data_IF_577174482704
#
_entry.id   IF_577174482704
#
_cell.length_a   1.000
_cell.length_b   1.000
_cell.length_c   1.000
_cell.angle_alpha   90.00
_cell.angle_beta   90.00
_cell.angle_gamma   90.00
#
_symmetry.space_group_name_H-M   'P 1'
#
loop_
_entity.id
_entity.type
_entity.pdbx_description
1 polymer ?
#
# COMPACT_ATOMS: atom_id res chain seq x y z
N UNK A 1 57.78 -17.94 14.24
CA UNK A 1 58.07 -16.70 13.15
C UNK A 1 57.04 -17.12 12.40
N UNK A 2 57.17 -18.65 11.45
CA UNK A 2 56.62 -18.72 10.05
C UNK A 2 54.93 -18.78 10.29
N UNK A 3 54.45 -19.75 11.63
CA UNK A 3 53.32 -20.31 11.79
C UNK A 3 52.27 -18.41 11.92
N UNK A 4 53.14 -17.51 12.57
CA UNK A 4 52.16 -16.24 12.69
C UNK A 4 52.14 -15.12 12.08
N UNK A 5 52.98 -15.37 10.78
CA UNK A 5 52.37 -14.80 9.78
C UNK A 5 51.58 -15.31 8.48
N UNK A 6 50.95 -17.20 8.94
CA UNK A 6 50.52 -17.20 8.20
C UNK A 6 49.33 -17.51 8.89
N UNK A 7 48.88 -17.26 10.31
CA UNK A 7 48.15 -17.07 11.35
C UNK A 7 47.22 -15.21 10.87
N UNK A 8 47.72 -14.55 10.97
CA UNK A 8 47.67 -13.20 10.22
C UNK A 8 47.29 -12.84 8.93
N UNK A 9 47.52 -13.78 7.83
CA UNK A 9 47.23 -13.70 6.52
C UNK A 9 45.95 -14.84 6.41
N UNK A 10 45.86 -15.45 7.53
CA UNK A 10 44.15 -16.56 6.94
C UNK A 10 43.06 -15.57 8.05
N UNK A 11 43.66 -15.12 9.12
CA UNK A 11 42.67 -13.78 9.59
C UNK A 11 42.13 -12.47 8.99
N UNK A 12 43.30 -11.60 8.21
CA UNK A 12 42.99 -10.92 6.68
C UNK A 12 42.08 -11.57 5.99
N UNK A 13 42.28 -12.98 5.46
CA UNK A 13 41.38 -13.11 4.38
C UNK A 13 40.28 -13.44 4.55
N UNK A 14 39.63 -13.74 6.41
CA UNK A 14 38.59 -13.93 6.71
C UNK A 14 37.89 -12.80 6.96
N UNK A 15 38.66 -12.01 7.63
CA UNK A 15 37.86 -10.06 7.76
C UNK A 15 37.38 -9.71 6.32
N UNK A 16 38.29 -10.06 5.46
CA UNK A 16 37.80 -9.59 4.13
C UNK A 16 36.51 -9.96 3.33
N UNK A 17 36.51 -11.28 3.91
CA UNK A 17 35.28 -12.71 3.28
C UNK A 17 33.91 -11.71 4.26
N UNK A 18 33.94 -11.28 5.44
CA UNK A 18 33.18 -10.74 5.99
C UNK A 18 32.38 -9.34 5.67
N UNK A 19 33.54 -8.93 5.01
CA UNK A 19 33.32 -7.39 4.80
C UNK A 19 32.40 -7.12 3.57
N UNK A 20 32.81 -8.30 2.51
CA UNK A 20 32.15 -8.38 1.43
C UNK A 20 31.06 -9.13 1.44
N UNK A 21 30.15 -10.10 2.37
CA UNK A 21 29.76 -10.71 2.80
C UNK A 21 28.64 -9.41 3.23
N UNK A 22 28.87 -8.78 4.04
CA UNK A 22 27.76 -7.66 4.52
C UNK A 22 27.60 -6.07 3.57
N UNK A 23 28.30 -6.45 2.57
CA UNK A 23 28.52 -5.37 1.35
C UNK A 23 27.35 -6.09 0.66
N UNK A 24 27.22 -7.21 0.57
CA UNK A 24 26.47 -8.12 -0.38
C UNK A 24 25.09 -8.23 -0.32
N UNK A 25 24.23 -7.99 1.01
CA UNK A 25 22.89 -7.63 1.67
C UNK A 25 22.36 -6.71 1.47
N UNK A 26 21.54 -6.68 0.22
CA UNK A 26 20.53 -5.76 -0.34
C UNK A 26 19.75 -5.40 1.14
N UNK A 27 20.05 -3.74 0.98
CA UNK A 27 19.71 -3.05 2.28
C UNK A 27 17.85 -3.67 2.75
N UNK A 28 17.93 -4.14 3.74
CA UNK A 28 16.62 -4.96 3.97
C UNK A 28 15.95 -3.43 4.40
N UNK A 29 14.94 -3.28 3.21
CA UNK A 29 13.39 -3.20 3.47
C UNK A 29 13.45 -1.72 4.36
N UNK A 30 13.81 -0.24 4.17
CA UNK A 30 13.08 0.95 4.33
C UNK A 30 12.10 0.92 3.44
N UNK A 31 10.79 0.97 3.67
CA UNK A 31 9.85 1.00 2.96
C UNK A 31 9.99 2.37 1.76
N UNK A 32 10.13 2.77 0.57
CA UNK A 32 10.54 3.89 0.05
C UNK A 32 9.53 5.04 0.56
N UNK A 33 8.55 4.82 0.98
CA UNK A 33 8.05 6.19 1.69
C UNK A 33 8.35 5.80 3.38
N UNK A 34 9.31 6.53 3.71
CA UNK A 34 9.06 6.48 4.98
C UNK A 34 8.71 6.95 6.36
N UNK A 35 7.43 6.59 6.63
CA UNK A 35 7.28 6.43 8.22
C UNK A 35 7.24 5.74 8.99
N UNK A 36 8.57 5.38 9.89
CA UNK A 36 9.17 4.31 10.83
C UNK A 36 8.31 4.65 12.34
N UNK A 37 8.42 3.79 12.89
CA UNK A 37 7.57 4.34 14.20
C UNK A 37 8.49 4.79 15.29
N UNK A 38 7.72 6.02 16.18
CA UNK A 38 8.21 6.87 16.69
C UNK A 38 7.48 7.72 17.67
N UNK A 39 6.17 7.18 18.75
CA UNK A 39 5.28 8.06 19.25
C UNK A 39 6.02 8.52 20.50
N UNK A 40 6.65 9.14 21.09
CA UNK A 40 7.48 9.38 21.64
C UNK A 40 7.48 10.89 21.67
N UNK A 41 7.03 11.76 22.96
CA UNK A 41 6.30 12.97 23.63
C UNK A 41 7.62 14.23 23.35
N UNK A 42 6.85 14.98 23.18
CA UNK A 42 8.00 16.79 23.72
C UNK A 42 8.39 16.81 22.47
N UNK A 43 7.29 18.20 21.74
CA UNK A 43 7.94 19.46 21.24
C UNK A 43 6.67 20.26 20.75
N UNK A 44 6.16 20.73 21.54
CA UNK A 44 5.16 21.66 21.60
C UNK A 44 6.15 23.27 20.73
N UNK A 45 5.02 23.08 19.80
CA UNK A 45 5.53 24.35 18.79
C UNK A 45 4.93 24.68 17.83
N UNK A 46 3.42 25.04 17.82
CA UNK A 46 2.60 26.06 16.91
C UNK A 46 2.59 25.43 15.15
N UNK A 47 1.55 25.10 15.15
CA UNK A 47 0.76 24.64 14.16
C UNK A 47 -1.03 24.35 13.72
N UNK A 48 -1.51 25.46 13.62
CA UNK A 48 -3.36 25.71 14.34
C UNK A 48 -3.88 24.93 12.91
N UNK A 49 -4.30 23.72 14.05
CA UNK A 49 -5.25 23.11 13.20
C UNK A 49 -6.65 22.56 14.00
N UNK A 50 -6.76 22.94 15.24
CA UNK A 50 -7.92 23.49 15.85
C UNK A 50 -9.02 24.42 15.45
N UNK A 51 -9.97 23.70 14.63
CA UNK A 51 -11.27 24.41 14.47
C UNK A 51 -11.95 24.79 13.20
N UNK A 52 -12.86 24.20 12.44
CA UNK A 52 -14.17 24.26 12.97
C UNK A 52 -15.35 22.87 12.53
N UNK A 53 -15.80 22.71 13.64
CA UNK A 53 -16.76 22.17 13.44
C UNK A 53 -18.06 22.66 12.63
N UNK A 54 -18.85 21.42 12.15
CA UNK A 54 -19.94 21.77 11.15
C UNK A 54 -20.86 20.79 11.79
N UNK A 55 -22.00 22.04 12.26
CA UNK A 55 -23.36 21.92 12.32
C UNK A 55 -23.75 20.84 13.23
N UNK A 56 -24.64 21.36 14.44
CA UNK A 56 -25.93 20.10 15.18
C UNK A 56 -26.56 19.42 14.12
N UNK A 57 -26.49 17.85 13.83
CA UNK A 57 -27.79 17.25 14.02
C UNK A 57 -27.95 17.18 12.12
N UNK A 58 -27.27 16.09 11.72
CA UNK A 58 -27.73 14.75 10.76
C UNK A 58 -26.92 13.53 10.51
N UNK A 59 -27.48 12.59 11.29
CA UNK A 59 -27.08 11.39 11.63
C UNK A 59 -25.75 10.85 10.35
N UNK A 60 -24.87 10.98 10.57
CA UNK A 60 -23.59 10.12 9.39
C UNK A 60 -23.72 8.90 10.47
N UNK A 61 -24.02 7.62 9.89
CA UNK A 61 -23.76 6.16 10.48
C UNK A 61 -22.66 6.03 10.88
N UNK A 62 -22.54 5.04 11.72
CA UNK A 62 -20.97 4.35 12.10
C UNK A 62 -20.39 4.00 11.04
N UNK A 63 -20.04 4.92 9.96
CA UNK A 63 -18.89 4.97 8.72
C UNK A 63 -18.52 6.34 8.36
N UNK A 64 -17.39 6.53 9.08
CA UNK A 64 -17.08 7.77 9.04
C UNK A 64 -16.51 7.82 7.71
N UNK A 65 -16.74 9.62 7.39
CA UNK A 65 -16.25 10.27 6.20
C UNK A 65 -15.16 9.38 5.32
N UNK A 66 -15.74 9.23 3.94
CA UNK A 66 -14.63 8.76 2.62
C UNK A 66 -13.05 9.46 3.15
N UNK A 67 -12.20 7.79 2.89
CA UNK A 67 -11.18 8.20 2.96
C UNK A 67 -9.67 8.26 3.34
N UNK A 68 -9.72 7.82 5.44
CA UNK A 68 -8.85 7.72 6.11
C UNK A 68 -9.31 6.40 6.69
N UNK A 69 -8.19 5.38 6.48
CA UNK A 69 -7.90 4.02 6.63
C UNK A 69 -8.12 3.76 7.96
N UNK A 70 -9.47 2.83 7.88
CA UNK A 70 -10.03 2.58 9.48
C UNK A 70 -9.12 1.44 9.87
N UNK A 71 -7.61 1.79 10.46
CA UNK A 71 -6.83 0.37 10.41
C UNK A 71 -7.20 -0.83 11.00
N UNK A 72 -7.48 -1.77 10.40
CA UNK A 72 -8.21 -2.99 10.30
C UNK A 72 -7.38 -3.74 11.73
N UNK A 73 -8.22 -3.83 12.65
CA UNK A 73 -7.34 -4.59 14.13
C UNK A 73 -7.32 -6.40 13.49
N UNK A 74 -5.83 -6.36 13.87
CA UNK A 74 -5.57 -7.93 13.34
C UNK A 74 -5.61 -8.08 15.12
N UNK A 75 -5.89 -9.29 15.17
CA UNK A 75 -5.36 -10.16 16.74
C UNK A 75 -4.28 -10.43 16.20
N UNK A 76 -3.51 -10.42 17.57
CA UNK A 76 -2.37 -11.05 17.56
C UNK A 76 -1.99 -12.27 17.51
N UNK A 77 -2.83 -12.84 17.63
CA UNK A 77 -3.06 -14.69 17.58
C UNK A 77 -4.59 -15.09 17.04
N UNK A 78 -4.20 -16.10 15.82
CA UNK A 78 -5.62 -16.43 15.31
C UNK A 78 -5.44 -18.01 15.10
N UNK A 79 -6.82 -18.80 15.35
CA UNK A 79 -6.76 -20.20 14.61
C UNK A 79 -5.70 -20.22 13.26
N UNK A 80 -4.83 -20.79 13.05
CA UNK A 80 -4.01 -21.45 12.05
C UNK A 80 -4.87 -22.38 11.21
N UNK A 81 -5.15 -21.90 9.94
CA UNK A 81 -6.06 -22.40 8.51
C UNK A 81 -5.64 -23.31 8.33
N UNK A 82 -6.19 -24.60 8.08
CA UNK A 82 -5.71 -25.83 7.75
C UNK A 82 -5.85 -26.06 6.30
N UNK A 83 -6.59 -25.30 5.41
CA UNK A 83 -7.13 -24.80 4.16
C UNK A 83 -5.65 -24.64 3.55
N UNK A 84 -4.92 -25.85 3.25
CA UNK A 84 -3.35 -25.10 2.06
C UNK A 84 -3.77 -24.18 0.60
N UNK A 85 -4.92 -24.66 -0.11
CA UNK A 85 -5.96 -23.83 -1.25
C UNK A 85 -5.97 -22.30 -0.41
N UNK A 86 -6.74 -21.79 0.60
CA UNK A 86 -6.43 -20.70 1.02
C UNK A 86 -5.59 -20.02 1.29
N UNK A 87 -4.53 -20.59 1.84
CA UNK A 87 -2.99 -19.96 2.64
C UNK A 87 -2.44 -19.38 1.29
N UNK A 88 -2.48 -20.59 0.52
CA UNK A 88 -1.83 -20.34 -0.98
C UNK A 88 -2.64 -18.73 -1.93
N UNK A 89 -4.10 -18.78 -1.76
CA UNK A 89 -4.73 -17.82 -1.95
C UNK A 89 -4.40 -16.24 -1.10
N UNK A 90 -4.11 -16.20 -0.36
CA UNK A 90 -3.75 -15.61 0.63
C UNK A 90 -2.20 -14.61 0.43
N UNK A 91 -1.22 -15.46 0.09
CA UNK A 91 -0.24 -15.59 -0.50
C UNK A 91 0.16 -14.88 -1.96
N UNK A 92 -0.89 -15.11 -2.41
CA UNK A 92 -1.10 -14.58 -3.75
C UNK A 92 -1.97 -12.95 -4.20
N UNK A 93 -2.68 -12.93 -2.97
CA UNK A 93 -3.40 -11.47 -2.94
C UNK A 93 -2.07 -10.73 -2.17
N UNK A 94 -1.48 -11.47 -1.02
CA UNK A 94 -0.15 -10.02 -0.14
C UNK A 94 0.54 -9.92 -1.51
N UNK A 95 0.77 -11.18 -2.89
CA UNK A 95 1.68 -10.66 -3.53
C UNK A 95 1.01 -9.32 -4.70
N UNK A 96 0.13 -9.33 -5.10
CA UNK A 96 -0.57 -8.54 -5.66
C UNK A 96 -1.09 -7.12 -5.22
N UNK A 97 -1.04 -6.94 -3.99
CA UNK A 97 -1.35 -5.90 -3.00
C UNK A 97 0.19 -4.92 -3.04
N UNK A 98 0.88 -6.07 -2.77
CA UNK A 98 2.55 -5.38 -3.25
C UNK A 98 2.78 -4.60 -4.75
N UNK A 99 2.39 -5.34 -5.53
CA UNK A 99 2.37 -4.75 -6.65
C UNK A 99 1.48 -3.66 -7.06
N UNK A 100 -0.08 -3.36 -6.61
CA UNK A 100 -0.96 -2.44 -6.53
C UNK A 100 0.13 -1.18 -6.35
N UNK A 101 0.46 -1.65 -4.24
CA UNK A 101 1.51 -0.30 -3.56
C UNK A 101 2.35 -0.26 -5.17
N UNK A 102 3.27 -0.62 -5.34
CA UNK A 102 4.54 -0.03 -5.90
C UNK A 102 3.88 0.59 -7.64
N UNK A 103 2.78 -0.08 -7.89
CA UNK A 103 2.60 0.00 -9.73
C UNK A 103 2.08 1.63 -9.54
N UNK A 104 1.12 2.06 -8.46
CA UNK A 104 0.29 2.85 -8.25
C UNK A 104 1.43 4.08 -7.74
N UNK A 105 2.22 3.52 -6.78
CA UNK A 105 3.66 4.94 -6.92
C UNK A 105 4.29 5.58 -7.88
N UNK A 106 4.59 4.19 -8.89
CA UNK A 106 5.58 4.67 -9.82
C UNK A 106 4.83 4.93 -11.15
N UNK A 107 3.79 4.95 -11.48
CA UNK A 107 2.79 6.14 -12.65
C UNK A 107 2.08 7.39 -11.19
N UNK A 108 2.02 7.42 -10.77
CA UNK A 108 2.01 8.67 -9.43
C UNK A 108 3.40 9.21 -10.13
N UNK A 109 4.08 8.95 -9.25
CA UNK A 109 5.77 9.83 -9.25
C UNK A 109 5.93 10.21 -11.32
N UNK A 110 5.97 8.91 -12.43
CA UNK A 110 6.14 9.34 -13.67
C UNK A 110 5.02 10.10 -14.48
N UNK A 111 3.63 10.08 -14.10
CA UNK A 111 3.03 11.50 -14.63
C UNK A 111 2.37 12.74 -13.94
N UNK A 112 3.22 12.91 -12.48
CA UNK A 112 2.94 14.21 -11.62
C UNK A 112 1.90 14.19 -11.63
N UNK A 113 1.03 13.02 -11.40
CA UNK A 113 -0.70 13.52 -11.06
C UNK A 113 -0.74 13.11 -9.59
N UNK A 114 -1.95 13.79 -9.13
CA UNK A 114 -2.16 13.56 -7.10
C UNK A 114 -3.89 12.81 -7.34
N UNK A 115 -4.52 13.27 -7.67
CA UNK A 115 -5.97 12.18 -7.58
C UNK A 115 -6.31 11.20 -9.11
N UNK A 116 -6.81 9.79 -8.70
CA UNK A 116 -6.99 9.49 -6.96
C UNK A 116 -5.69 8.79 -6.42
N UNK A 117 -4.32 8.39 -6.92
CA UNK A 117 -3.38 7.85 -6.14
C UNK A 117 -2.89 8.11 -5.24
N UNK A 118 -3.17 9.90 -4.42
CA UNK A 118 -2.94 10.00 -3.28
C UNK A 118 -3.68 9.71 -1.88
N UNK A 119 -5.05 9.48 -2.43
CA UNK A 119 -5.61 8.51 -1.67
C UNK A 119 -5.88 7.05 -1.64
N UNK A 120 -5.30 6.61 -2.56
CA UNK A 120 -5.59 5.13 -2.91
C UNK A 120 -4.17 4.36 -2.50
N UNK A 121 -2.53 5.22 -2.42
CA UNK A 121 -1.41 4.90 -2.16
C UNK A 121 -1.55 4.72 -0.74
N UNK A 122 -2.25 5.52 0.32
CA UNK A 122 -1.74 4.86 1.78
C UNK A 122 -2.94 3.79 2.11
N UNK A 123 -3.99 3.93 1.08
CA UNK A 123 -5.00 2.23 1.80
C UNK A 123 -4.10 0.75 0.88
N UNK A 124 -3.06 0.91 0.26
CA UNK A 124 -2.89 -0.05 -0.27
C UNK A 124 -1.62 -0.44 0.46
N UNK A 125 -0.76 0.39 1.21
CA UNK A 125 0.43 0.14 2.10
C UNK A 125 -0.80 -0.23 3.49
N UNK A 126 -2.25 0.20 3.90
CA UNK A 126 -2.42 -0.81 5.28
C UNK A 126 -3.31 -2.15 4.45
N UNK A 127 -3.41 -2.23 3.40
CA UNK A 127 -4.01 -3.62 2.87
C UNK A 127 -2.79 -4.52 3.06
N UNK A 128 -1.68 -4.15 2.50
CA UNK A 128 -0.54 -4.92 2.72
C UNK A 128 0.22 -4.97 4.04
N UNK A 129 0.08 -4.21 5.16
CA UNK A 129 0.02 -4.39 6.56
C UNK A 129 -0.90 -5.15 7.34
N UNK A 130 -2.03 -4.88 6.33
CA UNK A 130 -3.08 -5.89 7.38
C UNK A 130 -3.04 -7.33 7.34
N UNK A 131 -2.53 -7.66 5.67
CA UNK A 131 -2.52 -8.86 5.44
C UNK A 131 -1.07 -9.89 5.89
N UNK A 132 0.14 -8.96 6.16
CA UNK A 132 1.46 -9.56 6.67
C UNK A 132 1.23 -9.21 8.16
N UNK A 133 0.09 -9.09 8.61
CA UNK A 133 -0.66 -9.32 10.02
C UNK A 133 -1.48 -10.21 10.34
N UNK A 134 -2.07 -11.05 8.89
CA UNK A 134 -2.75 -11.74 9.31
C UNK A 134 -1.96 -13.27 9.19
N UNK A 135 -0.81 -13.16 8.51
CA UNK A 135 0.62 -14.10 8.44
C UNK A 135 1.14 -14.30 9.51
N UNK A 136 1.52 -13.14 10.56
CA UNK A 136 1.82 -13.16 11.87
C UNK A 136 1.08 -13.87 12.96
N UNK A 137 -0.06 -13.21 12.71
CA UNK A 137 -1.07 -14.04 13.91
C UNK A 137 -1.77 -15.91 13.39
N UNK A 138 -1.08 -16.11 12.47
CA UNK A 138 -1.42 -16.99 12.08
C UNK A 138 -0.09 -18.19 12.69
N UNK A 139 1.36 -17.21 12.72
CA UNK A 139 2.44 -17.68 12.60
C UNK A 139 3.18 -18.50 10.95
N UNK A 140 2.45 -17.63 10.61
CA UNK A 140 2.79 -18.48 9.12
C UNK A 140 4.20 -16.94 8.72
N UNK A 141 4.29 -17.64 7.63
CA UNK A 141 5.67 -16.76 6.65
C UNK A 141 5.16 -16.07 5.47
N UNK A 142 4.89 -14.82 5.13
CA UNK A 142 4.96 -13.78 3.68
C UNK A 142 5.85 -14.56 2.81
N UNK A 143 6.50 -15.38 2.40
CA UNK A 143 7.06 -16.03 1.11
C UNK A 143 6.24 -15.70 0.02
N UNK A 144 7.26 -14.55 -1.11
CA UNK A 144 6.63 -14.49 -2.14
C UNK A 144 7.32 -13.27 -2.66
N UNK A 145 7.96 -13.37 -4.04
CA UNK A 145 8.11 -11.77 -4.40
C UNK A 145 6.95 -11.84 -5.18
N UNK A 146 6.85 -10.17 -5.21
CA UNK A 146 5.59 -9.74 -5.80
C UNK A 146 5.85 -9.41 -7.45
N UNK A 147 4.96 -9.78 -8.04
CA UNK A 147 5.25 -9.41 -9.90
C UNK A 147 5.72 -8.16 -9.95
N UNK A 148 6.63 -7.93 -10.89
CA UNK A 148 7.23 -6.58 -11.04
C UNK A 148 6.05 -5.49 -12.09
N UNK A 149 6.55 -4.74 -11.45
CA UNK A 149 5.52 -3.03 -12.10
C UNK A 149 5.53 -3.50 -13.94
N UNK A 150 4.77 -2.94 -14.43
CA UNK A 150 4.77 -2.88 -16.03
C UNK A 150 4.62 -0.83 -16.23
N UNK A 151 5.30 -1.08 -17.30
CA UNK A 151 5.73 0.28 -17.60
C UNK A 151 4.49 0.72 -18.87
N UNK A 152 3.80 1.64 -18.06
CA UNK A 152 2.75 2.33 -18.82
C UNK A 152 3.51 3.23 -19.69
N UNK A 153 2.41 3.69 -20.74
CA UNK A 153 3.18 4.71 -22.13
C UNK A 153 2.65 5.95 -21.76
N UNK A 154 1.01 5.97 -21.32
CA UNK A 154 0.15 7.58 -21.17
C UNK A 154 -0.99 7.33 -19.45
N UNK A 155 -1.02 7.85 -18.98
CA UNK A 155 -1.40 8.29 -17.66
C UNK A 155 -3.01 7.81 -18.24
N UNK A 156 -3.45 7.38 -19.19
CA UNK A 156 -4.74 7.07 -19.61
C UNK A 156 -4.27 5.44 -19.37
N UNK A 157 -3.52 5.00 -19.87
CA UNK A 157 -3.08 3.70 -20.09
C UNK A 157 -2.60 3.00 -18.36
N UNK A 158 -2.23 3.73 -18.02
CA UNK A 158 -1.67 3.67 -16.52
C UNK A 158 -3.08 3.86 -15.28
N UNK A 159 -4.17 4.37 -15.77
CA UNK A 159 -5.21 4.34 -15.01
C UNK A 159 -6.40 3.10 -15.74
N UNK A 160 -6.40 2.51 -16.97
CA UNK A 160 -6.89 1.52 -16.95
C UNK A 160 -6.06 0.08 -16.44
N UNK A 161 -5.02 0.44 -16.39
CA UNK A 161 -4.06 -0.75 -15.38
C UNK A 161 -4.54 -1.10 -14.28
N UNK A 162 -4.75 -0.25 -13.59
CA UNK A 162 -5.28 0.37 -12.33
C UNK A 162 -6.55 -0.24 -12.06
N UNK A 163 -7.46 0.39 -12.78
CA UNK A 163 -8.98 -0.64 -12.91
C UNK A 163 -9.41 -1.60 -13.19
N UNK A 164 -7.92 -2.87 -13.82
CA UNK A 164 -7.56 -3.80 -14.27
C UNK A 164 -7.50 -4.98 -13.23
N UNK A 165 -6.13 -4.30 -12.64
CA UNK A 165 -5.88 -4.55 -11.03
C UNK A 165 -6.18 -5.14 -9.92
N UNK A 166 -7.52 -3.97 -10.17
CA UNK A 166 -8.85 -3.79 -8.41
C UNK A 166 -9.66 -5.33 -8.97
N UNK A 167 -10.16 -4.97 -10.13
CA UNK A 167 -11.10 -6.02 -10.72
C UNK A 167 -10.67 -7.18 -10.75
N UNK A 168 -9.41 -7.71 -11.47
CA UNK A 168 -9.11 -8.82 -10.96
C UNK A 168 -8.50 -9.20 -9.12
N UNK A 169 -7.91 -8.54 -8.23
CA UNK A 169 -8.22 -8.59 -6.81
C UNK A 169 -10.05 -8.98 -6.79
N UNK A 170 -10.81 -7.95 -6.27
CA UNK A 170 -12.08 -8.25 -6.19
C UNK A 170 -12.50 -9.72 -6.19
N UNK A 171 -12.70 -10.40 -7.12
CA UNK A 171 -13.22 -11.79 -7.23
C UNK A 171 -11.97 -12.60 -6.42
N UNK A 172 -11.13 -12.19 -6.27
CA UNK A 172 -9.80 -13.50 -5.31
C UNK A 172 -10.34 -13.12 -4.14
N UNK A 173 -10.81 -11.46 -3.06
CA UNK A 173 -11.19 -11.51 -1.71
C UNK A 173 -12.45 -11.68 -1.56
N UNK A 174 -13.08 -12.16 -2.82
CA UNK A 174 -14.71 -12.49 -2.38
C UNK A 174 -14.49 -14.39 -2.36
N UNK A 175 -13.55 -14.89 -3.05
CA UNK A 175 -13.25 -16.42 -2.95
C UNK A 175 -12.92 -16.99 -1.26
N UNK A 176 -11.84 -15.75 -0.74
CA UNK A 176 -10.99 -15.96 0.57
C UNK A 176 -11.98 -15.81 1.49
N UNK A 177 -12.90 -14.71 1.52
CA UNK A 177 -14.14 -14.18 2.25
C UNK A 177 -14.88 -15.57 2.63
N UNK A 178 -15.30 -15.75 1.79
CA UNK A 178 -16.41 -17.24 1.22
C UNK A 178 -15.54 -18.28 2.07
N UNK A 179 -14.47 -18.64 2.10
CA UNK A 179 -13.81 -19.61 2.68
C UNK A 179 -13.04 -19.56 3.80
N UNK A 180 -13.26 -18.54 4.25
CA UNK A 180 -12.59 -18.76 5.85
C UNK A 180 -13.04 -19.40 6.29
N UNK A 181 -11.94 -19.69 7.62
CA UNK A 181 -12.78 -20.59 8.50
C UNK A 181 -12.39 -20.46 9.64
N UNK A 182 -12.48 -19.05 10.02
CA UNK A 182 -12.91 -17.74 10.81
C UNK A 182 -13.53 -16.90 10.49
N UNK A 183 -14.44 -16.32 11.48
CA UNK A 183 -15.21 -15.35 11.04
C UNK A 183 -14.44 -14.13 11.17
N UNK A 184 -13.58 -13.82 12.11
CA UNK A 184 -12.88 -12.60 12.16
C UNK A 184 -11.63 -12.45 11.15
N UNK A 185 -10.91 -13.28 10.69
CA UNK A 185 -10.60 -12.99 9.36
C UNK A 185 -11.57 -12.76 8.46
N UNK A 186 -12.54 -13.69 8.15
CA UNK A 186 -13.62 -12.96 6.94
C UNK A 186 -13.93 -11.66 7.09
N UNK A 187 -14.22 -11.08 8.29
CA UNK A 187 -14.55 -10.03 8.50
C UNK A 187 -13.09 -8.84 7.90
N UNK A 188 -12.01 -9.56 8.24
CA UNK A 188 -10.66 -8.46 7.89
C UNK A 188 -10.91 -8.25 6.59
N UNK A 189 -11.02 -9.16 5.83
CA UNK A 189 -10.70 -9.57 4.66
C UNK A 189 -12.06 -8.82 3.69
N UNK A 190 -13.10 -8.59 4.19
CA UNK A 190 -14.30 -8.08 3.78
C UNK A 190 -14.03 -6.57 4.00
N UNK A 191 -13.40 -6.10 5.01
CA UNK A 191 -13.18 -4.56 5.05
C UNK A 191 -12.39 -4.22 3.91
N UNK A 192 -10.95 -5.19 3.61
CA UNK A 192 -9.73 -4.92 2.35
C UNK A 192 -10.80 -4.59 0.97
N UNK A 193 -11.54 -5.73 0.97
CA UNK A 193 -12.97 -5.94 -0.29
C UNK A 193 -13.40 -4.63 -0.22
N UNK A 194 -13.64 -4.08 0.57
CA UNK A 194 -14.79 -2.83 0.43
C UNK A 194 -14.05 -1.67 0.38
N UNK A 195 -12.68 -1.58 0.42
CA UNK A 195 -11.64 -0.53 0.11
C UNK A 195 -11.49 -0.63 -1.48
N UNK A 196 -10.55 -1.93 -1.72
CA UNK A 196 -10.61 -1.93 -3.44
C UNK A 196 -11.68 -1.95 -3.82
N UNK A 197 -13.03 -2.49 -3.73
CA UNK A 197 -14.14 -1.51 -4.43
C UNK A 197 -14.75 0.17 -4.69
N UNK A 198 -13.18 0.32 -4.00
CA UNK A 198 -13.69 2.32 -3.77
C UNK A 198 -12.72 2.89 -4.72
N UNK A 199 -11.34 1.74 -4.55
CA UNK A 199 -10.57 2.12 -5.43
C UNK A 199 -10.83 1.68 -6.76
N UNK A 200 -11.29 0.71 -7.29
CA UNK A 200 -11.89 1.06 -8.62
C UNK A 200 -12.96 1.93 -8.69
N UNK A 201 -14.02 2.59 -8.44
CA UNK A 201 -14.91 3.01 -8.37
C UNK A 201 -14.09 4.50 -8.88
N UNK A 202 -12.87 5.55 -7.89
CA UNK A 202 -12.53 6.12 -8.16
C UNK A 202 -11.43 6.08 -9.69
N UNK A 203 -10.62 5.65 -9.76
CA UNK A 203 -9.99 5.06 -10.80
C UNK A 203 -11.02 4.67 -12.15
N UNK A 204 -12.10 4.27 -11.86
CA UNK A 204 -12.99 4.07 -12.94
C UNK A 204 -13.73 5.80 -13.25
N UNK A 205 -14.11 6.41 -12.42
CA UNK A 205 -14.30 8.02 -12.24
C UNK A 205 -13.39 8.88 -12.79
N UNK A 206 -12.00 8.48 -12.74
CA UNK A 206 -11.20 9.36 -13.55
C UNK A 206 -11.11 9.11 -14.88
N UNK A 207 -10.77 7.81 -15.15
CA UNK A 207 -11.35 7.63 -16.66
C UNK A 207 -12.79 7.89 -17.31
N UNK A 208 -13.50 7.81 -16.81
CA UNK A 208 -14.88 8.36 -17.54
C UNK A 208 -15.37 9.79 -17.99
N UNK A 209 -14.58 10.78 -16.38
CA UNK A 209 -14.20 12.13 -16.57
C UNK A 209 -13.10 12.71 -17.03
N UNK A 210 -12.35 12.47 -16.78
CA UNK A 210 -10.84 12.43 -17.91
C UNK A 210 -10.51 11.96 -19.42
N UNK A 211 -11.60 11.04 -19.73
CA UNK A 211 -12.08 10.74 -20.85
C UNK A 211 -12.22 11.50 -21.77
N UNK A 212 -13.12 12.90 -21.65
CA UNK A 212 -13.29 13.68 -22.15
C UNK A 212 -11.97 14.69 -22.30
N UNK A 213 -11.97 14.80 -23.82
CA UNK A 213 -11.34 15.50 -24.46
C UNK A 213 -10.82 16.69 -24.06
N UNK A 214 -9.72 16.59 -23.82
CA UNK A 214 -9.03 18.30 -23.76
C UNK A 214 -9.25 19.23 -25.16
N UNK A 215 -10.70 19.49 -25.08
CA UNK A 215 -11.27 20.07 -25.92
C UNK A 215 -12.96 20.88 -26.53
N UNK A 216 -13.75 21.49 -25.39
CA UNK A 216 -14.15 22.50 -25.04
C UNK A 216 -14.79 23.10 -24.32
N UNK A 217 -15.30 24.35 -24.45
CA UNK A 217 -14.77 25.23 -24.62
C UNK A 217 -14.89 26.83 -23.07
N UNK A 218 -14.23 26.52 -22.32
CA UNK A 218 -13.68 26.71 -20.87
C UNK A 218 -11.80 27.14 -20.90
N UNK A 219 -11.13 26.67 -21.89
CA UNK A 219 -10.04 26.94 -21.70
C UNK A 219 -9.40 28.51 -22.29
N UNK A 220 -10.69 29.17 -22.35
CA UNK A 220 -10.37 30.91 -23.06
C UNK A 220 -10.86 31.61 -21.92
N UNK A 221 -9.97 31.80 -20.79
CA UNK A 221 -9.31 33.38 -19.87
C UNK A 221 -9.38 32.94 -18.61
N UNK A 222 -8.22 32.81 -18.35
CA UNK A 222 -7.51 32.90 -16.80
C UNK A 222 -6.05 32.87 -17.02
N UNK A 223 -5.44 33.90 -17.71
CA UNK A 223 -4.18 34.28 -16.89
C UNK A 223 -4.55 34.98 -15.38
N UNK A 224 -3.92 34.52 -14.73
CA UNK A 224 -3.83 34.96 -13.03
C UNK A 224 -3.32 33.70 -11.89
N UNK A 225 -2.56 34.58 -12.02
CA UNK A 225 -1.26 34.17 -10.55
C UNK A 225 -1.64 33.61 -9.48
N UNK A 226 -1.54 32.09 -8.89
CA UNK A 226 -2.19 32.01 -7.74
C UNK A 226 -3.54 31.89 -7.54
N UNK A 227 -3.82 30.44 -7.61
CA UNK A 227 -5.02 30.16 -5.88
C UNK A 227 -4.41 28.44 -5.88
N UNK A 228 -4.19 28.02 -4.51
CA UNK A 228 -4.11 26.86 -3.73
C UNK A 228 -5.83 26.58 -4.04
N UNK A 229 -6.07 25.23 -4.38
CA UNK A 229 -7.17 24.55 -4.58
C UNK A 229 -7.07 23.18 -3.16
N UNK A 230 -7.08 23.65 -1.78
CA UNK A 230 -6.82 22.41 -0.92
C UNK A 230 -8.68 22.56 -1.23
N UNK A 231 -8.55 20.81 -0.80
CA UNK A 231 -9.49 20.09 -0.48
C UNK A 231 -8.83 18.64 0.06
#
# INVERSE_FOLDING_TARGET
MIKEEKMKRKMLFIGVFILVLLMALPAMSQPRYGYGPGYDDEYDSSGQWTGRGWGPGYGMGRGGMMGYGIYTYVPQKLPVPKNKEWIGKLREILALEKLSLEQYATDAEKYNTYMPYHMVIPQEQDHVMTIERLFTAYGLTTDGKPPTVKDTKTLEEAYQLCVKMERDLIPRYEWLIRNAEDRDTAGILNNLLIQTRYHLAMFEHVLQVGGWHGGAPWGSRGRGPGMMWGW
#
